data_IF_557934473883
#
_entry.id   IF_557934473883
#
_cell.length_a   1.000
_cell.length_b   1.000
_cell.length_c   1.000
_cell.angle_alpha   90.00
_cell.angle_beta   90.00
_cell.angle_gamma   90.00
#
_symmetry.space_group_name_H-M   'P 1'
#
loop_
_entity.id
_entity.type
_entity.pdbx_description
1 polymer ?
#
# COMPACT_ATOMS: atom_id res chain seq x y z
N UNK A 1 66.19 -8.51 -28.47
CA UNK A 1 64.00 -8.29 -28.71
C UNK A 1 63.19 -9.86 -27.53
N UNK A 2 62.48 -8.51 -27.14
CA UNK A 2 61.76 -9.77 -25.92
C UNK A 2 60.95 -10.21 -26.85
N UNK A 3 60.52 -11.89 -26.60
CA UNK A 3 60.48 -12.68 -26.77
C UNK A 3 58.71 -12.53 -26.25
N UNK A 4 57.49 -11.93 -27.17
CA UNK A 4 56.27 -12.42 -26.33
C UNK A 4 55.74 -13.75 -26.01
N UNK A 5 55.64 -14.27 -25.13
CA UNK A 5 54.67 -15.79 -25.23
C UNK A 5 52.71 -15.35 -25.35
N UNK A 6 53.03 -15.82 -26.58
CA UNK A 6 51.40 -15.86 -26.63
C UNK A 6 50.58 -16.98 -25.94
N UNK A 7 49.22 -16.71 -25.29
CA UNK A 7 48.18 -17.61 -24.86
C UNK A 7 48.18 -18.60 -25.29
N UNK A 8 47.65 -19.92 -24.80
CA UNK A 8 47.62 -21.32 -25.02
C UNK A 8 45.68 -21.45 -25.17
N UNK A 9 45.55 -22.30 -25.87
CA UNK A 9 44.20 -22.52 -26.69
C UNK A 9 43.65 -23.11 -25.37
N UNK A 10 44.42 -24.01 -24.20
CA UNK A 10 44.23 -24.80 -22.96
C UNK A 10 43.92 -23.23 -21.96
N UNK A 11 44.45 -22.15 -21.74
CA UNK A 11 44.12 -21.12 -20.81
C UNK A 11 42.93 -20.80 -21.38
N UNK A 12 43.01 -20.39 -22.55
CA UNK A 12 41.51 -19.99 -22.85
C UNK A 12 39.70 -20.90 -22.84
N UNK A 13 40.39 -21.92 -23.02
CA UNK A 13 39.35 -22.75 -22.59
C UNK A 13 39.01 -22.94 -20.84
N UNK A 14 39.89 -23.07 -19.85
CA UNK A 14 39.96 -22.86 -18.59
C UNK A 14 39.48 -21.97 -18.26
N UNK A 15 39.74 -20.62 -18.85
CA UNK A 15 38.87 -18.99 -18.24
C UNK A 15 37.39 -19.20 -18.71
N UNK A 16 37.17 -19.78 -20.23
CA UNK A 16 35.85 -19.60 -20.62
C UNK A 16 35.11 -20.90 -19.14
N UNK A 17 35.59 -21.79 -18.71
CA UNK A 17 34.76 -22.75 -18.37
C UNK A 17 34.58 -22.55 -16.83
N UNK A 18 35.64 -21.63 -16.25
CA UNK A 18 35.90 -20.98 -14.75
C UNK A 18 34.51 -19.94 -14.67
N UNK A 19 34.32 -18.82 -15.82
CA UNK A 19 33.51 -18.30 -16.13
C UNK A 19 31.83 -18.52 -16.08
N UNK A 20 32.03 -19.63 -16.91
CA UNK A 20 30.60 -20.34 -17.26
C UNK A 20 29.71 -20.83 -15.60
N UNK A 21 30.98 -21.75 -14.82
CA UNK A 21 30.61 -22.12 -13.56
C UNK A 21 30.19 -21.18 -12.53
N UNK A 22 31.37 -19.88 -12.51
CA UNK A 22 30.69 -18.82 -11.93
C UNK A 22 29.46 -17.99 -12.37
N UNK A 23 29.11 -17.85 -13.33
CA UNK A 23 28.02 -17.46 -13.93
C UNK A 23 26.46 -18.22 -13.34
N UNK A 24 26.56 -19.51 -13.23
CA UNK A 24 25.83 -20.28 -12.85
C UNK A 24 25.15 -20.12 -11.67
N UNK A 25 26.71 -19.87 -10.71
CA UNK A 25 26.12 -19.68 -9.24
C UNK A 25 25.85 -18.46 -8.99
N UNK A 26 26.55 -17.16 -9.62
CA UNK A 26 26.21 -16.03 -9.09
C UNK A 26 24.75 -15.56 -10.09
N UNK A 27 24.13 -16.08 -9.94
CA UNK A 27 22.48 -15.61 -9.85
C UNK A 27 21.78 -16.11 -8.80
N UNK A 28 22.11 -16.04 -7.76
CA UNK A 28 21.66 -16.52 -6.25
C UNK A 28 20.37 -16.02 -6.33
N UNK A 29 19.45 -16.95 -6.02
CA UNK A 29 17.99 -16.86 -5.89
C UNK A 29 17.05 -15.75 -5.42
N UNK A 30 16.85 -15.11 -5.97
CA UNK A 30 16.24 -13.89 -5.89
C UNK A 30 14.27 -14.57 -6.27
N UNK A 31 14.42 -15.88 -5.87
CA UNK A 31 13.27 -16.38 -6.32
C UNK A 31 11.74 -16.39 -5.68
N UNK A 32 11.46 -15.78 -3.84
CA UNK A 32 10.30 -15.99 -3.96
C UNK A 32 10.60 -14.99 -2.29
N UNK A 33 11.59 -15.32 -1.14
CA UNK A 33 11.75 -14.79 -0.13
C UNK A 33 11.98 -13.26 -0.17
N UNK A 34 12.87 -12.47 -1.03
CA UNK A 34 12.94 -11.62 -1.36
C UNK A 34 11.80 -10.46 -2.04
N UNK A 35 10.92 -11.43 -2.47
CA UNK A 35 9.98 -10.82 -2.81
C UNK A 35 9.12 -11.06 -2.12
N UNK A 36 8.56 -11.72 -1.06
CA UNK A 36 7.59 -11.85 0.07
C UNK A 36 8.29 -10.67 0.75
N UNK A 37 9.34 -10.32 1.32
CA UNK A 37 9.67 -9.52 2.14
C UNK A 37 9.61 -7.78 1.52
N UNK A 38 9.85 -8.10 0.56
CA UNK A 38 9.27 -6.57 -0.15
C UNK A 38 7.91 -6.10 -0.14
N UNK A 39 7.05 -7.24 -0.72
CA UNK A 39 5.47 -7.13 -0.52
C UNK A 39 5.11 -6.79 1.36
N UNK A 40 6.13 -7.18 2.29
CA UNK A 40 5.52 -7.02 3.32
C UNK A 40 5.99 -5.59 3.99
N UNK A 41 7.44 -4.94 3.39
CA UNK A 41 7.82 -3.58 3.92
C UNK A 41 6.99 -2.51 2.74
N UNK A 42 6.34 -3.15 1.66
CA UNK A 42 5.62 -1.78 0.64
C UNK A 42 3.83 -2.03 1.67
N UNK A 43 3.82 -3.22 2.33
CA UNK A 43 2.26 -3.06 2.79
C UNK A 43 2.31 -2.30 4.16
N UNK A 44 3.27 -2.46 5.10
CA UNK A 44 3.50 -1.78 5.83
C UNK A 44 3.88 0.13 5.91
N UNK A 45 4.48 0.21 4.85
CA UNK A 45 4.64 1.79 4.20
C UNK A 45 2.94 2.17 4.23
N UNK A 46 2.42 1.36 3.13
CA UNK A 46 0.79 1.74 3.41
C UNK A 46 -0.05 2.12 4.10
N UNK A 47 0.33 1.19 5.51
CA UNK A 47 -0.83 1.17 6.07
C UNK A 47 -0.34 2.23 7.04
N UNK A 48 0.85 3.11 7.20
CA UNK A 48 1.48 3.83 7.78
C UNK A 48 0.99 4.84 7.37
N UNK A 49 1.09 5.05 5.82
CA UNK A 49 0.65 6.32 4.90
C UNK A 49 -0.89 6.39 5.48
N UNK A 50 -2.01 5.23 5.18
CA UNK A 50 -3.02 5.63 5.16
C UNK A 50 -3.95 5.85 6.62
N UNK A 51 -3.14 5.25 7.92
CA UNK A 51 -3.15 5.89 8.92
C UNK A 51 -3.31 7.44 9.71
N UNK A 52 -1.71 7.82 8.95
CA UNK A 52 -1.20 8.76 9.00
C UNK A 52 -2.24 10.54 8.28
N UNK A 53 -2.60 9.62 6.99
CA UNK A 53 -3.42 10.36 6.55
C UNK A 53 -4.71 10.46 7.26
N UNK A 54 -5.31 9.68 7.41
CA UNK A 54 -7.04 9.45 8.82
C UNK A 54 -6.70 10.09 9.66
N UNK A 55 -5.53 10.11 10.71
CA UNK A 55 -5.11 10.71 12.27
C UNK A 55 -5.50 12.43 11.48
N UNK A 56 -4.62 12.67 10.53
CA UNK A 56 -4.88 13.92 9.83
C UNK A 56 -6.30 14.88 9.48
N UNK A 57 -7.05 13.70 9.08
CA UNK A 57 -8.47 14.08 8.87
C UNK A 57 -8.92 14.29 9.82
N UNK A 58 -8.73 13.27 11.02
CA UNK A 58 -9.87 13.30 12.22
C UNK A 58 -9.60 15.06 12.91
N UNK A 59 -8.12 15.18 12.75
CA UNK A 59 -7.55 16.92 13.34
C UNK A 59 -8.55 17.53 12.60
N UNK A 60 -9.11 17.55 11.31
CA UNK A 60 -9.74 18.91 10.51
C UNK A 60 -11.36 18.29 10.71
N UNK A 61 -11.40 17.48 11.12
CA UNK A 61 -12.92 17.48 11.34
C UNK A 61 -13.41 16.54 12.87
N UNK A 62 -13.41 17.25 13.89
CA UNK A 62 -13.22 17.46 14.71
C UNK A 62 -13.15 16.10 15.89
N UNK A 63 -12.13 15.26 15.01
CA UNK A 63 -11.62 14.25 16.08
C UNK A 63 -12.60 13.00 15.27
N UNK A 64 -13.83 13.16 14.30
CA UNK A 64 -14.09 12.06 13.40
C UNK A 64 -13.44 11.38 12.44
N UNK A 65 -13.62 9.98 12.50
CA UNK A 65 -12.70 9.09 11.23
C UNK A 65 -13.65 9.45 9.89
N UNK A 66 -13.17 9.11 8.75
CA UNK A 66 -14.00 9.07 7.68
C UNK A 66 -15.09 7.98 7.87
N UNK A 67 -16.07 8.46 7.34
CA UNK A 67 -17.06 7.88 7.28
C UNK A 67 -18.20 7.63 8.30
N UNK A 68 -17.73 8.19 9.07
CA UNK A 68 -18.65 8.75 10.64
C UNK A 68 -18.96 10.25 10.64
N UNK A 69 -20.21 9.87 10.96
CA UNK A 69 -20.98 11.43 10.93
C UNK A 69 -21.17 11.47 12.74
N UNK A 70 -21.58 13.17 13.19
CA UNK A 70 -21.28 13.45 14.47
C UNK A 70 -22.57 12.73 15.06
N UNK A 71 -23.74 12.58 14.86
CA UNK A 71 -24.22 11.56 15.44
C UNK A 71 -24.27 9.82 15.24
N UNK A 72 -23.38 9.81 15.03
CA UNK A 72 -22.60 8.14 15.10
C UNK A 72 -23.28 7.59 13.97
N UNK A 73 -23.89 8.30 12.73
CA UNK A 73 -24.01 7.22 11.64
C UNK A 73 -22.86 6.85 10.56
N UNK A 74 -22.68 5.28 10.17
CA UNK A 74 -21.38 5.18 9.52
C UNK A 74 -21.71 4.83 8.00
N UNK A 75 -21.63 5.93 6.78
CA UNK A 75 -22.14 6.17 5.64
C UNK A 75 -20.90 5.51 5.05
N UNK A 76 -20.70 4.15 4.70
CA UNK A 76 -19.53 3.64 4.68
C UNK A 76 -19.60 3.23 3.11
N UNK A 77 -18.29 3.99 2.70
CA UNK A 77 -17.95 4.07 1.07
C UNK A 77 -16.66 3.56 0.67
N UNK A 78 -16.40 1.87 0.23
CA UNK A 78 -15.85 1.21 -0.36
C UNK A 78 -14.11 2.49 -1.34
N UNK A 79 -14.85 2.77 -1.59
CA UNK A 79 -13.78 3.91 -2.41
C UNK A 79 -12.93 5.17 -1.90
N UNK A 80 -13.29 5.32 -0.82
CA UNK A 80 -12.22 6.65 -0.06
C UNK A 80 -12.59 7.95 -0.36
N UNK A 81 -13.45 8.04 -0.55
CA UNK A 81 -14.16 9.54 -1.35
C UNK A 81 -13.68 10.58 -0.61
N UNK A 82 -14.19 10.65 0.87
CA UNK A 82 -13.60 11.72 2.18
C UNK A 82 -12.23 11.91 1.91
N UNK A 83 -10.97 10.74 1.69
CA UNK A 83 -9.84 11.17 1.65
C UNK A 83 -9.29 11.32 0.84
N UNK A 84 -10.27 10.89 -0.83
CA UNK A 84 -9.55 11.21 -2.08
C UNK A 84 -9.67 12.93 -2.70
N UNK A 85 -10.81 13.47 -2.25
CA UNK A 85 -11.57 14.88 -2.50
C UNK A 85 -11.56 15.96 -1.64
N UNK A 86 -11.78 16.74 -1.76
CA UNK A 86 -11.95 17.79 -0.82
C UNK A 86 -13.44 17.76 -0.25
N UNK A 87 -13.22 18.19 1.93
CA UNK A 87 -14.24 17.68 2.15
C UNK A 87 -14.51 18.66 2.79
N UNK A 88 -15.86 19.83 3.20
CA UNK A 88 -16.36 20.40 4.30
C UNK A 88 -15.97 19.61 5.76
N UNK A 89 -16.27 20.61 6.40
CA UNK A 89 -16.73 20.21 8.15
C UNK A 89 -17.07 19.22 8.47
N UNK A 90 -17.80 18.52 7.92
CA UNK A 90 -18.98 17.55 8.08
C UNK A 90 -18.16 15.95 7.50
N UNK A 91 -17.25 16.37 6.31
CA UNK A 91 -16.96 14.88 5.66
C UNK A 91 -17.20 15.21 4.33
N UNK A 92 -18.38 16.01 3.67
CA UNK A 92 -19.20 16.05 2.63
C UNK A 92 -18.22 15.97 1.76
N UNK A 93 -18.64 15.60 0.55
CA UNK A 93 -17.79 15.05 -0.84
C UNK A 93 -18.66 16.11 -2.13
N UNK A 94 -17.73 16.63 -2.75
CA UNK A 94 -18.59 16.83 -4.44
C UNK A 94 -18.17 15.80 -5.47
N UNK A 95 -18.43 15.28 -5.73
CA UNK A 95 -17.59 14.22 -7.03
C UNK A 95 -18.01 14.20 -8.01
N UNK A 96 -18.92 15.66 -8.32
CA UNK A 96 -18.82 16.55 -9.94
C UNK A 96 -17.96 17.06 -10.25
N UNK A 97 -16.93 17.28 -9.71
CA UNK A 97 -15.90 18.21 -10.16
C UNK A 97 -14.78 17.32 -9.51
N UNK A 98 -13.20 18.39 -10.02
CA UNK A 98 -12.17 17.79 -9.55
C UNK A 98 -11.57 17.37 -8.55
N UNK A 99 -11.18 16.44 -7.78
CA UNK A 99 -10.80 15.95 -6.05
C UNK A 99 -9.95 17.00 -5.88
N UNK A 100 -9.57 17.85 -6.05
CA UNK A 100 -8.31 18.82 -5.67
C UNK A 100 -9.48 20.05 -5.33
N UNK A 101 -10.35 20.83 -6.12
CA UNK A 101 -10.96 21.89 -6.26
C UNK A 101 -11.55 21.67 -4.96
N UNK A 102 -11.12 23.14 -4.56
CA UNK A 102 -11.53 23.70 -3.27
C UNK A 102 -12.31 24.99 -3.64
N UNK A 103 -13.21 24.87 -2.80
CA UNK A 103 -14.39 26.24 -2.24
C UNK A 103 -14.60 26.89 -1.13
N UNK A 104 -15.58 27.59 -0.68
CA UNK A 104 -15.79 28.27 0.43
C UNK A 104 -15.90 27.28 1.49
N UNK A 105 -16.41 25.99 1.44
CA UNK A 105 -17.26 25.16 2.15
C UNK A 105 -16.66 23.97 2.29
N UNK A 106 -15.62 23.51 1.05
CA UNK A 106 -14.55 21.95 1.10
C UNK A 106 -13.34 22.99 1.31
N UNK A 107 -13.16 23.11 2.13
CA UNK A 107 -11.57 23.49 2.29
C UNK A 107 -10.41 22.92 2.68
N UNK A 108 -10.81 21.31 3.04
CA UNK A 108 -10.18 19.89 4.03
C UNK A 108 -9.95 18.94 2.69
N UNK A 109 -8.70 18.22 2.84
CA UNK A 109 -8.55 17.24 1.78
C UNK A 109 -7.44 18.38 0.82
N UNK A 110 -7.65 17.20 -0.20
CA UNK A 110 -7.51 15.94 -0.25
C UNK A 110 -6.43 15.11 0.66
N UNK A 111 -6.67 14.26 1.06
CA UNK A 111 -5.44 13.66 1.86
C UNK A 111 -4.89 12.54 1.07
N UNK A 112 -5.55 11.76 0.80
CA UNK A 112 -5.02 10.97 -0.69
C UNK A 112 -5.02 11.16 -1.85
N UNK A 113 -3.99 10.81 -2.90
CA UNK A 113 -3.93 11.10 -3.99
C UNK A 113 -4.88 10.26 -4.92
N UNK A 114 -4.40 8.99 -4.45
CA UNK A 114 -5.29 7.49 -5.08
C UNK A 114 -4.94 6.81 -3.17
N UNK A 115 -5.96 5.36 -3.25
CA UNK A 115 -5.63 4.98 -2.15
C UNK A 115 -4.75 3.67 -2.46
N UNK A 116 -3.57 3.34 -1.63
CA UNK A 116 -2.31 2.09 -2.25
C UNK A 116 -2.84 1.19 -2.37
N UNK A 117 -2.62 -0.08 -3.63
CA UNK A 117 -2.81 -1.08 -3.83
C UNK A 117 -2.60 -2.42 -2.85
N UNK A 118 -3.20 -2.91 -1.95
CA UNK A 118 -2.25 -4.31 -1.24
C UNK A 118 -1.67 -4.94 -2.08
N UNK A 119 -0.41 -4.84 -1.89
CA UNK A 119 0.99 -5.74 -2.29
C UNK A 119 0.74 -7.44 -2.35
N UNK A 120 -0.49 -7.94 -1.36
CA UNK A 120 -0.54 -8.78 -1.57
C UNK A 120 -1.88 -9.50 -2.68
N UNK A 121 -2.75 -8.16 -2.81
CA UNK A 121 -4.05 -8.84 -3.66
C UNK A 121 -4.54 -8.12 -5.11
N UNK A 122 -3.54 -6.45 -4.99
CA UNK A 122 -3.63 -5.86 -5.96
C UNK A 122 -4.90 -4.79 -5.61
N UNK A 123 -5.43 -5.17 -4.52
CA UNK A 123 -6.91 -3.99 -4.80
C UNK A 123 -6.57 -3.27 -4.00
N UNK A 124 -7.04 -1.96 -4.18
CA UNK A 124 -7.27 -0.66 -3.16
C UNK A 124 -8.54 -0.16 -2.85
N UNK A 125 -9.53 -0.95 -2.99
CA UNK A 125 -10.68 -1.18 -2.51
C UNK A 125 -10.79 -1.11 -0.82
N UNK A 126 -11.96 -1.17 -0.18
CA UNK A 126 -12.01 -1.10 1.15
C UNK A 126 -13.45 -2.48 1.74
N UNK A 127 -13.33 -2.63 2.64
CA UNK A 127 -14.00 -3.64 3.48
C UNK A 127 -14.56 -2.97 4.57
N UNK A 128 -15.72 -2.63 5.05
CA UNK A 128 -15.87 -2.66 6.53
C UNK A 128 -15.70 -3.23 7.68
N UNK A 129 -15.15 -2.93 8.62
CA UNK A 129 -14.57 -4.50 9.67
C UNK A 129 -15.25 -3.58 10.65
N UNK A 130 -15.50 -3.96 11.51
CA UNK A 130 -16.20 -4.11 13.03
C UNK A 130 -15.23 -4.04 14.35
N UNK A 131 -13.75 -4.61 14.35
CA UNK A 131 -12.75 -4.34 15.34
C UNK A 131 -11.85 -5.11 14.35
N UNK A 132 -10.83 -5.02 14.79
CA UNK A 132 -9.19 -6.01 14.22
C UNK A 132 -9.72 -7.32 14.49
N UNK A 133 -10.56 -8.26 14.86
CA UNK A 133 -10.25 -9.54 15.19
C UNK A 133 -11.68 -10.20 14.45
N UNK A 134 -12.75 -9.05 13.49
CA UNK A 134 -13.84 -9.45 12.50
C UNK A 134 -13.70 -8.66 11.67
N UNK A 135 -12.32 -8.56 11.08
CA UNK A 135 -11.48 -8.25 9.77
C UNK A 135 -12.61 -9.19 8.79
N UNK A 136 -13.01 -8.86 7.49
CA UNK A 136 -13.71 -9.67 6.33
C UNK A 136 -12.71 -9.99 5.32
N UNK A 137 -11.75 -11.56 5.72
CA UNK A 137 -11.53 -11.63 3.88
C UNK A 137 -11.96 -12.16 2.59
N UNK A 138 -13.45 -12.27 3.10
CA UNK A 138 -14.58 -12.68 2.04
C UNK A 138 -14.54 -11.46 1.15
N UNK A 139 -14.20 -11.16 -0.05
CA UNK A 139 -14.71 -10.28 -1.23
C UNK A 139 -13.23 -9.80 -1.84
N UNK A 140 -12.08 -10.09 -1.49
CA UNK A 140 -11.14 -9.35 -2.45
C UNK A 140 -10.74 -7.85 -2.38
N UNK A 141 -11.35 -6.99 -0.91
CA UNK A 141 -11.32 -6.04 -0.40
C UNK A 141 -9.71 -5.73 -0.17
N UNK A 142 -9.10 -4.51 -0.91
CA UNK A 142 -7.75 -4.30 -0.08
C UNK A 142 -7.41 -4.11 1.01
N UNK A 143 -7.55 -3.39 1.84
CA UNK A 143 -7.68 -3.14 3.29
C UNK A 143 -9.30 -3.08 3.79
N UNK A 144 -9.77 -3.41 5.29
CA UNK A 144 -10.22 -3.63 6.24
C UNK A 144 -9.96 -2.06 7.06
N UNK A 145 -11.25 -1.77 6.57
CA UNK A 145 -11.48 -0.06 7.72
C UNK A 145 -12.39 -0.36 8.76
N UNK A 146 -12.25 0.36 10.17
CA UNK A 146 -13.66 0.40 10.92
C UNK A 146 -13.85 1.65 10.89
N UNK A 147 -14.99 2.34 10.50
CA UNK A 147 -15.26 3.53 10.61
C UNK A 147 -15.33 4.15 12.14
N UNK A 148 -15.82 3.07 13.31
CA UNK A 148 -16.18 3.74 14.54
C UNK A 148 -14.98 4.53 15.31
N UNK A 149 -13.63 3.51 14.91
CA UNK A 149 -12.44 4.28 15.49
C UNK A 149 -11.28 5.30 14.81
N UNK A 150 -10.91 5.12 13.30
CA UNK A 150 -10.54 5.11 11.77
C UNK A 150 -9.40 4.43 11.80
N UNK A 151 -9.33 2.75 12.45
CA UNK A 151 -8.05 1.98 12.48
C UNK A 151 -8.14 1.37 10.44
N UNK A 152 -7.35 0.88 10.41
CA UNK A 152 -7.15 0.75 9.42
C UNK A 152 -6.06 -1.23 9.25
N UNK A 153 -6.42 -1.69 8.56
CA UNK A 153 -5.78 -3.34 8.51
C UNK A 153 -5.86 -3.92 7.33
N UNK A 154 -4.91 -4.78 6.78
CA UNK A 154 -4.64 -5.34 5.84
C UNK A 154 -5.63 -6.36 5.66
N UNK A 155 -6.22 -6.05 4.42
CA UNK A 155 -7.00 -7.38 3.97
C UNK A 155 -6.66 -7.96 2.93
N UNK A 156 -6.27 -9.39 3.50
CA UNK A 156 -5.83 -10.59 2.44
C UNK A 156 -5.26 -11.66 2.97
N UNK A 157 -5.62 -11.97 4.68
CA UNK A 157 -5.17 -12.98 4.95
C UNK A 157 -5.38 -12.57 6.51
N UNK A 158 -6.12 -13.94 7.43
CA UNK A 158 -6.20 -13.38 9.14
C UNK A 158 -4.97 -13.25 9.65
N UNK A 159 -3.55 -13.21 9.14
CA UNK A 159 -2.76 -13.34 9.57
C UNK A 159 -2.06 -11.56 9.68
N UNK A 160 -1.82 -11.20 8.98
CA UNK A 160 -2.09 -10.01 8.29
C UNK A 160 -2.85 -8.60 8.79
N UNK A 161 -4.31 -8.98 9.06
CA UNK A 161 -4.92 -8.16 9.41
C UNK A 161 -4.55 -7.54 11.35
N UNK A 162 -3.52 -8.49 11.87
CA UNK A 162 -2.91 -7.81 12.94
C UNK A 162 -1.46 -6.68 13.29
N UNK A 163 -1.51 -6.47 11.49
CA UNK A 163 -0.25 -5.11 11.16
C UNK A 163 -1.16 -3.92 11.35
#
# INVERSE_FOLDING_TARGET
MKRSRGFTLVELAIVVIVLAVVAAIVVPRFSAAGVAESRMDDLCNHLQLLRSQIELYKVQHGGLPPMRTADGEIDFDPTFEQMRYCTDTDGNVKSDRPKTKRDDVHIYGPYLDRVPRNPFNGSDSLVRARSRDEVPVAGGAGWAYVPETGEIYANHSAHHAGL
#
